data_IF_863039408046
#
_entry.id   IF_863039408046
#
_cell.length_a   1.000
_cell.length_b   1.000
_cell.length_c   1.000
_cell.angle_alpha   90.00
_cell.angle_beta   90.00
_cell.angle_gamma   90.00
#
_symmetry.space_group_name_H-M   'P 1'
#
loop_
_entity.id
_entity.type
_entity.pdbx_description
1 polymer ?
#
# COMPACT_ATOMS: atom_id res chain seq x y z
N UNK A 1 -6.96 -4.35 -5.85
CA UNK A 1 -7.05 -5.79 -6.59
C UNK A 1 -8.64 -6.71 -6.65
N UNK A 2 -8.67 -6.05 -8.50
CA UNK A 2 -9.80 -6.71 -8.80
C UNK A 2 -9.28 -7.48 -10.53
N UNK A 3 -10.52 -8.42 -10.90
CA UNK A 3 -9.79 -8.72 -11.75
C UNK A 3 -11.11 -8.32 -12.82
N UNK A 4 -11.00 -8.49 -14.36
CA UNK A 4 -11.12 -8.38 -15.66
C UNK A 4 -13.15 -8.49 -15.25
N UNK A 5 -13.26 -10.23 -14.64
CA UNK A 5 -14.91 -10.12 -14.32
C UNK A 5 -15.60 -9.24 -13.53
N UNK A 6 -14.62 -9.24 -12.48
CA UNK A 6 -15.27 -8.07 -11.27
C UNK A 6 -15.42 -6.73 -11.80
N UNK A 7 -14.59 -6.07 -12.82
CA UNK A 7 -14.57 -4.99 -13.72
C UNK A 7 -15.90 -5.10 -14.30
N UNK A 8 -15.92 -5.95 -15.12
CA UNK A 8 -16.91 -5.97 -16.59
C UNK A 8 -18.60 -5.73 -15.14
N UNK A 9 -18.40 -6.48 -14.37
CA UNK A 9 -19.56 -6.32 -13.38
C UNK A 9 -19.99 -5.14 -12.81
N UNK A 10 -18.84 -4.43 -12.00
CA UNK A 10 -19.11 -3.24 -11.85
C UNK A 10 -19.88 -2.61 -12.85
N UNK A 11 -19.12 -2.74 -13.85
CA UNK A 11 -19.68 -1.51 -15.37
C UNK A 11 -21.11 -2.10 -15.46
N UNK A 12 -21.29 -3.14 -15.77
CA UNK A 12 -22.88 -3.59 -15.72
C UNK A 12 -23.44 -2.79 -14.68
N UNK A 13 -23.44 -2.82 -13.61
CA UNK A 13 -23.69 -2.38 -12.24
C UNK A 13 -24.28 -0.62 -12.43
N UNK A 14 -22.94 -0.31 -12.73
CA UNK A 14 -23.08 1.24 -12.33
C UNK A 14 -23.72 2.08 -13.75
N UNK A 15 -23.82 1.15 -14.87
CA UNK A 15 -24.10 1.56 -16.13
C UNK A 15 -23.82 2.93 -16.50
N UNK A 16 -24.31 4.07 -17.26
CA UNK A 16 -23.66 4.90 -18.12
C UNK A 16 -23.45 6.41 -17.01
N UNK A 17 -24.31 6.20 -16.11
CA UNK A 17 -24.33 7.12 -14.90
C UNK A 17 -23.01 6.81 -14.01
N UNK A 18 -22.32 5.42 -13.62
CA UNK A 18 -21.15 5.70 -13.31
C UNK A 18 -21.22 6.70 -11.46
N UNK A 19 -22.59 5.75 -10.82
CA UNK A 19 -22.70 6.20 -9.71
C UNK A 19 -22.19 5.17 -8.68
N UNK A 20 -21.01 5.20 -8.55
CA UNK A 20 -20.10 4.62 -7.61
C UNK A 20 -19.14 5.51 -7.06
N UNK A 21 -18.18 5.62 -5.84
CA UNK A 21 -17.25 5.05 -5.41
C UNK A 21 -16.68 3.94 -5.11
N UNK A 22 -15.15 4.19 -6.04
CA UNK A 22 -14.33 3.00 -5.96
C UNK A 22 -12.78 3.71 -5.15
N UNK A 23 -12.12 2.98 -4.11
CA UNK A 23 -10.88 2.92 -3.55
C UNK A 23 -9.94 2.32 -3.83
N UNK A 24 -8.94 2.80 -4.32
CA UNK A 24 -7.88 1.43 -4.49
C UNK A 24 -6.15 2.47 -4.28
N UNK A 25 -5.05 1.80 -4.23
CA UNK A 25 -3.96 2.33 -4.22
C UNK A 25 -3.19 1.00 -5.58
N UNK A 26 -2.48 1.38 -6.52
CA UNK A 26 -2.03 0.81 -7.79
C UNK A 26 -0.34 0.09 -6.80
N UNK A 27 0.03 0.75 -5.87
CA UNK A 27 1.58 0.36 -5.67
C UNK A 27 0.92 -0.44 -4.53
N UNK A 28 -0.03 -0.67 -4.34
CA UNK A 28 -0.37 -2.00 -3.07
C UNK A 28 -0.74 -3.02 -3.69
N UNK A 29 -1.44 -3.53 -5.06
CA UNK A 29 -1.75 -4.50 -5.81
C UNK A 29 -0.75 -5.47 -6.16
N UNK A 30 -1.11 -6.80 -5.32
CA UNK A 30 0.01 -7.65 -5.00
C UNK A 30 -0.70 -8.95 -5.45
N UNK A 31 -2.00 -9.13 -5.91
CA UNK A 31 -2.75 -10.18 -6.17
C UNK A 31 -2.65 -10.07 -7.91
N UNK A 32 -1.57 -9.59 -8.77
CA UNK A 32 -1.68 -10.42 -10.31
C UNK A 32 -1.62 -11.99 -10.55
N UNK A 33 -1.18 -12.70 -10.05
CA UNK A 33 -1.01 -13.96 -9.90
C UNK A 33 -2.64 -14.62 -9.86
N UNK A 34 -3.57 -13.77 -9.16
CA UNK A 34 -5.04 -14.03 -9.30
C UNK A 34 -5.82 -13.41 -10.36
N UNK A 35 -5.13 -12.80 -11.57
CA UNK A 35 -5.49 -11.90 -12.36
C UNK A 35 -6.11 -10.44 -11.88
N UNK A 36 -5.80 -10.09 -11.09
CA UNK A 36 -5.78 -8.90 -10.79
C UNK A 36 -4.77 -7.95 -11.32
N UNK A 37 -6.03 -7.04 -12.10
CA UNK A 37 -5.27 -6.13 -12.92
C UNK A 37 -5.22 -4.74 -12.46
N UNK A 38 -4.02 -4.20 -11.99
CA UNK A 38 -3.96 -2.14 -11.61
C UNK A 38 -4.42 -1.37 -12.70
N UNK A 39 -4.25 -1.72 -13.86
CA UNK A 39 -4.85 -0.98 -14.98
C UNK A 39 -6.57 -0.95 -14.59
N UNK A 40 -7.35 -1.82 -14.11
CA UNK A 40 -8.57 -1.34 -13.70
C UNK A 40 -8.35 0.12 -13.34
N UNK A 41 -7.49 0.45 -12.37
CA UNK A 41 -7.95 2.09 -11.66
C UNK A 41 -7.82 3.39 -13.03
N UNK A 42 -6.57 2.73 -13.53
CA UNK A 42 -6.60 3.58 -14.86
C UNK A 42 -7.34 3.82 -15.80
N UNK A 43 -8.38 2.19 -15.81
CA UNK A 43 -9.38 2.14 -16.83
C UNK A 43 -10.55 2.81 -16.69
N UNK A 44 -10.78 2.68 -15.01
CA UNK A 44 -12.25 3.60 -15.07
C UNK A 44 -12.19 4.92 -14.75
N UNK A 45 -11.05 5.57 -15.27
CA UNK A 45 -10.79 7.37 -15.37
C UNK A 45 -11.15 7.29 -16.83
N UNK A 46 -11.30 6.44 -17.59
CA UNK A 46 -11.39 6.59 -19.44
C UNK A 46 -13.04 6.16 -19.28
N UNK A 47 -13.39 4.82 -18.64
CA UNK A 47 -14.42 4.81 -18.89
C UNK A 47 -15.45 5.46 -18.11
N UNK A 48 -15.33 6.21 -17.13
CA UNK A 48 -16.46 7.25 -16.82
C UNK A 48 -15.16 8.50 -15.85
N UNK A 49 -14.93 9.48 -17.22
CA UNK A 49 -14.48 10.67 -17.29
C UNK A 49 -15.27 11.62 -16.15
N UNK A 50 -16.11 11.35 -16.23
CA UNK A 50 -17.19 12.89 -15.00
C UNK A 50 -16.85 12.33 -13.52
N UNK A 51 -15.88 11.21 -13.44
CA UNK A 51 -15.33 10.88 -11.94
C UNK A 51 -14.32 12.07 -11.29
N UNK A 52 -14.42 12.10 -10.11
CA UNK A 52 -13.53 13.03 -9.41
C UNK A 52 -12.88 12.12 -9.02
N UNK A 53 -11.41 12.37 -8.91
CA UNK A 53 -10.54 11.85 -8.58
C UNK A 53 -9.89 12.46 -7.19
N UNK A 54 -9.69 11.77 -6.07
CA UNK A 54 -9.24 12.65 -4.28
C UNK A 54 -7.91 11.70 -4.71
N UNK A 55 -7.28 12.17 -4.11
CA UNK A 55 -5.73 11.59 -4.21
C UNK A 55 -5.51 11.95 -2.29
N UNK A 56 -5.41 10.97 -1.79
CA UNK A 56 -5.32 11.20 -0.35
C UNK A 56 -3.98 10.71 0.13
N UNK A 57 -2.92 11.88 0.23
CA UNK A 57 -1.42 11.75 0.54
C UNK A 57 -1.00 11.54 1.82
N UNK A 58 -2.00 12.30 2.97
CA UNK A 58 -1.70 11.99 4.19
C UNK A 58 -1.76 10.66 4.96
N UNK A 59 -0.82 10.03 4.80
CA UNK A 59 -0.81 8.80 6.00
C UNK A 59 -0.98 9.07 7.46
N UNK A 60 -1.67 8.41 8.14
CA UNK A 60 -1.82 8.48 9.53
C UNK A 60 -1.49 7.63 10.22
N UNK A 61 -0.94 6.77 9.69
CA UNK A 61 -0.68 4.95 10.62
C UNK A 61 1.06 5.20 10.66
N UNK A 62 2.08 5.46 9.97
CA UNK A 62 3.37 5.62 9.83
C UNK A 62 4.13 6.87 10.26
N UNK A 63 5.41 6.76 10.91
CA UNK A 63 5.97 7.73 11.29
C UNK A 63 7.06 8.34 10.00
N UNK A 64 7.61 9.76 10.06
CA UNK A 64 7.96 10.51 9.03
C UNK A 64 9.09 9.48 8.28
N UNK A 65 10.21 8.69 9.03
CA UNK A 65 11.26 7.68 8.55
C UNK A 65 10.50 6.67 7.79
N UNK A 66 9.83 5.85 8.47
CA UNK A 66 8.76 4.85 7.78
C UNK A 66 8.59 5.22 6.30
N UNK A 67 8.10 6.23 6.40
CA UNK A 67 7.22 6.50 5.15
C UNK A 67 8.11 7.10 4.11
N UNK A 68 9.19 7.56 4.54
CA UNK A 68 10.18 8.21 3.97
C UNK A 68 10.66 6.71 3.23
N UNK A 69 11.77 5.79 3.75
CA UNK A 69 11.79 4.44 3.39
C UNK A 69 10.73 3.69 2.20
N UNK A 70 9.15 3.59 2.19
CA UNK A 70 8.37 3.74 1.60
C UNK A 70 8.35 4.19 0.22
N UNK A 71 8.24 5.55 0.57
CA UNK A 71 8.34 6.13 -1.18
C UNK A 71 9.30 6.05 -2.10
N UNK A 72 10.89 6.22 -0.76
CA UNK A 72 12.17 5.75 -1.55
C UNK A 72 12.17 4.26 -2.35
N UNK A 73 11.71 3.72 -1.76
CA UNK A 73 11.56 1.98 -2.52
C UNK A 73 10.94 1.93 -3.73
N UNK A 74 9.48 2.68 -3.54
CA UNK A 74 8.04 3.03 -4.62
C UNK A 74 8.92 3.64 -5.92
N UNK A 75 9.40 4.60 -5.27
CA UNK A 75 10.00 5.01 -6.72
C UNK A 75 10.81 4.80 -8.05
N UNK A 76 10.99 2.98 -7.69
CA UNK A 76 11.68 2.50 -8.78
C UNK A 76 10.92 1.98 -9.94
N UNK A 77 9.52 2.03 -9.63
CA UNK A 77 8.98 1.43 -10.31
C UNK A 77 7.78 2.23 -11.18
N UNK A 78 7.41 1.88 -12.08
CA UNK A 78 6.68 2.86 -12.84
C UNK A 78 5.14 2.92 -12.58
N UNK A 79 5.18 4.39 -12.13
CA UNK A 79 4.16 5.03 -11.91
C UNK A 79 2.82 5.31 -12.59
N UNK A 80 1.59 5.04 -12.61
CA UNK A 80 0.23 5.18 -13.18
C UNK A 80 -0.42 6.64 -12.90
N UNK A 81 -0.35 6.62 -11.38
CA UNK A 81 -0.70 7.98 -10.73
C UNK A 81 0.01 8.12 -9.81
N UNK A 82 1.01 8.95 -10.11
CA UNK A 82 1.67 10.16 -9.17
C UNK A 82 1.15 10.52 -8.13
N UNK A 83 1.76 10.14 -6.54
CA UNK A 83 1.60 10.05 -5.34
C UNK A 83 2.82 10.41 -4.75
N UNK A 84 2.63 11.12 -3.56
CA UNK A 84 4.06 11.67 -2.94
C UNK A 84 3.37 11.00 -1.51
N UNK A 85 3.66 10.09 -0.18
CA UNK A 85 3.12 10.01 0.71
C UNK A 85 3.41 10.87 1.81
N UNK A 86 3.01 11.75 2.86
CA UNK A 86 3.61 12.23 3.62
C UNK A 86 2.88 11.80 5.37
N UNK A 87 3.58 12.04 6.10
CA UNK A 87 3.33 12.06 7.66
C UNK A 87 3.07 13.12 8.26
N UNK A 88 2.44 13.62 9.38
CA UNK A 88 2.74 14.62 10.34
C UNK A 88 2.97 14.27 11.61
N UNK A 89 2.76 12.54 11.59
CA UNK A 89 3.61 11.77 13.16
C UNK A 89 5.33 12.27 13.45
N UNK A 90 5.53 12.01 14.56
CA UNK A 90 7.00 12.31 14.89
C UNK A 90 8.01 11.65 13.87
N UNK A 91 8.91 12.02 13.80
CA UNK A 91 10.15 11.17 13.01
C UNK A 91 10.23 9.67 13.20
N UNK A 92 9.70 9.43 14.40
CA UNK A 92 10.27 7.95 14.90
C UNK A 92 11.74 7.26 15.03
N UNK A 93 11.45 6.29 15.68
CA UNK A 93 12.37 5.18 15.45
C UNK A 93 13.35 4.76 14.60
N UNK A 94 14.55 4.70 14.26
CA UNK A 94 15.62 4.59 13.02
C UNK A 94 15.06 3.17 12.38
N UNK A 95 14.62 2.88 11.12
CA UNK A 95 15.10 1.54 10.72
C UNK A 95 15.65 0.79 10.88
N UNK A 96 15.53 -0.45 11.14
CA UNK A 96 16.35 -1.81 11.66
C UNK A 96 17.07 -2.53 10.22
N UNK A 97 17.99 -2.87 10.14
CA UNK A 97 18.47 -3.82 9.32
C UNK A 97 19.09 -4.87 10.05
N UNK A 98 18.16 -5.97 9.94
CA UNK A 98 19.30 -7.37 10.73
C UNK A 98 19.57 -8.46 9.56
N UNK A 99 20.90 -8.33 9.59
CA UNK A 99 21.64 -9.55 9.28
C UNK A 99 21.33 -11.11 9.71
N UNK A 100 20.83 -11.96 9.13
CA UNK A 100 21.03 -13.30 9.99
C UNK A 100 21.97 -14.46 8.99
N UNK A 101 22.50 -15.23 9.82
CA UNK A 101 23.14 -16.11 8.84
C UNK A 101 22.15 -17.13 7.97
N UNK A 102 21.29 -17.86 8.28
CA UNK A 102 20.02 -18.47 8.22
C UNK A 102 18.50 -18.55 8.76
N UNK A 103 17.63 -19.16 8.41
CA UNK A 103 16.30 -18.65 8.60
C UNK A 103 16.25 -19.05 10.55
N UNK A 104 16.94 -19.98 10.42
CA UNK A 104 16.80 -20.43 12.43
C UNK A 104 17.41 -19.09 12.68
N UNK A 105 18.34 -18.85 12.66
CA UNK A 105 19.18 -17.39 13.18
C UNK A 105 18.16 -16.02 13.24
N UNK A 106 17.49 -16.04 12.30
CA UNK A 106 16.30 -15.30 11.70
C UNK A 106 15.30 -15.51 12.73
N UNK A 107 14.61 -16.14 13.04
CA UNK A 107 13.48 -16.36 13.94
C UNK A 107 13.92 -16.02 15.53
N UNK A 108 15.15 -16.62 16.05
CA UNK A 108 15.78 -16.72 17.36
C UNK A 108 15.96 -15.51 17.53
N UNK A 109 16.73 -14.44 16.56
CA UNK A 109 16.75 -13.22 16.91
C UNK A 109 15.24 -12.33 16.74
N UNK A 110 14.38 -12.43 16.07
CA UNK A 110 13.09 -11.84 16.14
C UNK A 110 12.49 -12.66 17.87
N UNK A 111 12.13 -13.43 17.91
CA UNK A 111 12.15 -14.44 19.13
C UNK A 111 12.21 -13.10 20.67
N UNK A 112 13.58 -13.27 20.43
CA UNK A 112 14.57 -12.20 21.32
C UNK A 112 14.30 -11.00 21.31
N UNK A 113 14.17 -10.45 20.44
CA UNK A 113 13.82 -8.58 20.09
C UNK A 113 12.43 -8.71 20.75
N UNK A 114 11.58 -9.54 20.52
CA UNK A 114 9.91 -9.71 21.44
C UNK A 114 10.08 -9.65 22.82
N UNK A 115 11.21 -10.42 23.31
CA UNK A 115 10.76 -10.81 24.87
C UNK A 115 11.81 -9.44 25.33
N UNK A 116 12.79 -8.95 24.59
CA UNK A 116 13.25 -7.73 25.45
C UNK A 116 12.09 -6.29 25.63
N UNK A 117 11.41 -6.38 24.47
CA UNK A 117 10.39 -5.18 24.25
C UNK A 117 8.95 -5.54 25.17
N UNK A 118 8.59 -6.83 25.48
CA UNK A 118 7.51 -7.41 26.31
C UNK A 118 8.15 -6.67 28.03
N UNK A 119 9.62 -7.71 28.17
CA UNK A 119 10.21 -6.99 29.15
C UNK A 119 10.48 -5.93 30.05
N UNK A 120 10.38 -4.78 28.88
CA UNK A 120 10.36 -2.93 29.43
C UNK A 120 9.31 -2.33 29.65
N UNK A 121 8.17 -3.41 28.90
CA UNK A 121 7.07 -2.84 29.94
C UNK A 121 6.50 -2.76 30.92
N UNK A 122 7.44 -3.98 31.71
CA UNK A 122 6.96 -3.97 33.14
C UNK A 122 7.46 -3.27 34.25
N UNK A 123 7.85 -1.92 33.73
CA UNK A 123 9.29 -1.49 34.80
C UNK A 123 8.34 -0.05 34.83
#
# INVERSE_FOLDING_TARGET
DTNEAQYRLLKALAGPRGAFICVGDDDQSIYAWRGARPENLRDIARDYPTLRVLKLEQNYRCSTRILRCANALIAHNPHTHPKKLWSAASTGAPVRVLRCRDAEHEAARIAALLDQAHGTDAG
#
